data_IF_127345015792
#
_entry.id   IF_127345015792
#
_cell.length_a   1.000
_cell.length_b   1.000
_cell.length_c   1.000
_cell.angle_alpha   90.00
_cell.angle_beta   90.00
_cell.angle_gamma   90.00
#
_symmetry.space_group_name_H-M   'P 1'
#
loop_
_entity.id
_entity.type
_entity.pdbx_description
1 polymer ?
#
# COMPACT_ATOMS: atom_id res chain seq x y z
N UNK A 1 -17.67 17.46 7.64
CA UNK A 1 -16.52 16.31 7.39
C UNK A 1 -17.38 14.57 6.45
N UNK A 2 -18.01 14.41 5.59
CA UNK A 2 -18.54 13.37 4.79
C UNK A 2 -18.23 12.06 5.94
N UNK A 3 -17.03 12.21 6.78
CA UNK A 3 -17.04 10.82 6.87
C UNK A 3 -17.33 10.59 8.70
N UNK A 4 -17.94 11.62 9.34
CA UNK A 4 -18.80 11.80 10.51
C UNK A 4 -20.23 11.13 10.62
N UNK A 5 -20.51 11.14 9.32
CA UNK A 5 -22.06 10.38 9.33
C UNK A 5 -21.75 9.16 8.17
N UNK A 6 -20.96 8.36 7.38
CA UNK A 6 -20.75 7.64 7.16
C UNK A 6 -20.43 6.09 7.35
N UNK A 7 -21.09 5.45 7.36
CA UNK A 7 -20.93 3.89 7.49
C UNK A 7 -19.95 3.43 6.43
N UNK A 8 -19.17 2.64 7.43
CA UNK A 8 -17.61 2.14 6.52
C UNK A 8 -18.18 0.91 5.84
N UNK A 9 -17.40 0.15 5.16
CA UNK A 9 -17.14 -1.56 5.41
C UNK A 9 -16.34 -1.51 4.91
N UNK A 10 -14.99 -2.30 5.34
CA UNK A 10 -13.62 -3.06 5.61
C UNK A 10 -13.78 -3.66 4.93
N UNK A 11 -13.01 -4.57 3.55
CA UNK A 11 -12.28 -5.44 2.68
C UNK A 11 -10.64 -5.14 3.02
N UNK A 12 -10.33 -6.70 3.47
CA UNK A 12 -9.11 -7.06 2.72
C UNK A 12 -9.10 -7.92 1.38
N UNK A 13 -8.40 -7.35 0.57
CA UNK A 13 -8.65 -7.68 -0.76
C UNK A 13 -7.77 -8.81 -1.11
N UNK A 14 -6.56 -9.16 -0.58
CA UNK A 14 -5.93 -10.33 -0.71
C UNK A 14 -6.96 -11.59 -0.16
N UNK A 15 -6.72 -11.72 1.07
CA UNK A 15 -8.17 -12.54 1.65
C UNK A 15 -9.29 -12.49 0.95
N UNK A 16 -10.00 -11.52 0.75
CA UNK A 16 -11.38 -11.35 -0.24
C UNK A 16 -11.41 -12.07 -1.32
N UNK A 17 -10.37 -11.46 -1.99
CA UNK A 17 -10.64 -12.25 -3.52
C UNK A 17 -10.21 -13.55 -3.77
N UNK A 18 -9.79 -14.31 -2.19
CA UNK A 18 -8.95 -15.51 -2.49
C UNK A 18 -7.51 -15.54 -3.49
N UNK A 19 -6.52 -14.54 -3.06
CA UNK A 19 -5.70 -14.39 -3.63
C UNK A 19 -4.47 -14.91 -3.25
N UNK A 20 -3.19 -15.70 -3.51
CA UNK A 20 -1.94 -16.26 -2.96
C UNK A 20 -1.25 -15.63 -1.89
N UNK A 21 -1.15 -15.86 -0.80
CA UNK A 21 -0.80 -15.41 0.14
C UNK A 21 0.78 -14.89 -0.32
N UNK A 22 1.56 -15.13 -1.22
CA UNK A 22 3.26 -14.89 -1.14
C UNK A 22 2.81 -14.39 -2.70
N UNK A 23 3.16 -13.00 -2.96
CA UNK A 23 3.46 -12.86 -4.40
C UNK A 23 3.78 -13.77 -5.33
N UNK A 24 3.32 -14.49 -6.33
CA UNK A 24 3.52 -15.39 -7.30
C UNK A 24 3.90 -14.62 -8.93
N UNK A 25 3.69 -13.28 -8.99
CA UNK A 25 3.78 -12.85 -10.01
C UNK A 25 3.13 -12.78 -10.98
N UNK A 26 1.70 -13.80 -10.66
CA UNK A 26 0.99 -13.83 -11.84
C UNK A 26 -0.08 -12.76 -11.74
N UNK A 27 -0.27 -12.15 -13.01
CA UNK A 27 -1.47 -10.93 -13.03
C UNK A 27 -3.00 -11.84 -13.00
N UNK A 28 -4.12 -11.85 -12.00
CA UNK A 28 -5.22 -12.09 -12.37
C UNK A 28 -5.98 -11.01 -11.97
N UNK A 29 -7.27 -10.60 -12.35
CA UNK A 29 -8.30 -9.30 -12.30
C UNK A 29 -8.94 -9.69 -10.96
N UNK A 30 -8.45 -10.46 -9.92
CA UNK A 30 -9.52 -10.75 -8.63
C UNK A 30 -10.21 -9.84 -8.32
N UNK A 31 -9.89 -8.35 -8.08
CA UNK A 31 -10.02 -7.53 -7.30
C UNK A 31 -11.56 -7.05 -7.75
N UNK A 32 -11.64 -7.55 -9.45
CA UNK A 32 -13.01 -7.29 -9.58
C UNK A 32 -14.49 -8.21 -8.88
N UNK A 33 -13.83 -8.84 -7.92
CA UNK A 33 -14.99 -9.55 -7.06
C UNK A 33 -15.57 -8.74 -6.31
N UNK A 34 -14.97 -7.58 -5.99
CA UNK A 34 -15.88 -6.00 -4.94
C UNK A 34 -16.73 -5.66 -5.94
N UNK A 35 -16.86 -5.52 -6.85
CA UNK A 35 -18.05 -5.73 -7.89
C UNK A 35 -19.12 -6.08 -7.73
N UNK A 36 -19.00 -7.83 -7.50
CA UNK A 36 -19.92 -8.39 -7.45
C UNK A 36 -20.86 -8.45 -5.96
N UNK A 37 -20.08 -7.28 -5.40
CA UNK A 37 -21.00 -6.75 -4.01
C UNK A 37 -21.52 -5.54 -3.94
N UNK A 38 -21.55 -4.58 -4.87
CA UNK A 38 -22.09 -3.32 -4.76
C UNK A 38 -23.45 -3.18 -4.69
N UNK A 39 -24.18 -3.87 -5.10
CA UNK A 39 -26.36 -4.20 -4.81
C UNK A 39 -25.74 -4.25 -3.31
N UNK A 40 -25.28 -5.45 -2.85
CA UNK A 40 -25.20 -5.77 -1.49
C UNK A 40 -24.88 -4.79 -0.54
N UNK A 41 -23.88 -3.89 -1.08
CA UNK A 41 -23.29 -2.58 0.40
C UNK A 41 -23.96 -2.04 -0.21
N UNK A 42 -25.38 -1.47 -1.33
CA UNK A 42 -25.85 -0.57 -1.20
C UNK A 42 -26.79 -0.59 -0.50
N UNK A 43 -27.54 -1.90 -0.14
CA UNK A 43 -28.64 -2.50 0.41
C UNK A 43 -28.25 -2.17 1.64
N UNK A 44 -27.17 -2.47 2.58
CA UNK A 44 -26.83 -2.66 3.38
C UNK A 44 -26.82 -1.23 3.86
N UNK A 45 -26.85 -0.30 3.24
CA UNK A 45 -26.49 1.53 3.39
C UNK A 45 -24.86 1.75 3.58
N UNK A 46 -23.98 1.08 2.97
CA UNK A 46 -22.75 1.61 3.48
C UNK A 46 -22.75 2.20 2.45
N UNK A 47 -21.63 3.28 3.11
CA UNK A 47 -21.46 5.30 2.17
C UNK A 47 -19.95 5.04 2.06
N UNK A 48 -18.95 3.91 2.57
CA UNK A 48 -18.01 3.85 2.34
C UNK A 48 -16.88 2.67 2.29
N UNK A 49 -16.25 2.13 1.62
CA UNK A 49 -15.72 1.45 1.42
C UNK A 49 -13.89 1.82 1.76
N UNK A 50 -14.33 0.81 2.96
CA UNK A 50 -12.24 0.79 3.33
C UNK A 50 -11.37 -0.18 2.74
N UNK A 51 -10.09 -0.15 2.48
CA UNK A 51 -9.77 -1.10 1.34
C UNK A 51 -8.55 -1.46 2.05
N UNK A 52 -7.73 -2.28 2.96
CA UNK A 52 -6.31 -2.61 3.09
C UNK A 52 -5.67 -2.85 2.17
N UNK A 53 -4.54 -2.75 1.95
CA UNK A 53 -3.57 -2.55 0.94
C UNK A 53 -3.65 -3.28 -0.14
N UNK A 54 -3.75 -2.65 -1.38
CA UNK A 54 -3.88 -3.13 -2.76
C UNK A 54 -2.87 -2.76 -3.98
N UNK A 55 -1.67 -2.76 -3.23
CA UNK A 55 -0.73 -2.01 -4.38
C UNK A 55 0.53 -3.74 -4.25
N UNK A 56 1.04 -3.83 -4.95
CA UNK A 56 2.35 -4.30 -5.13
C UNK A 56 2.99 -4.47 -3.82
N UNK A 57 3.22 -6.04 -3.84
CA UNK A 57 3.87 -6.63 -2.26
C UNK A 57 4.48 -7.77 -2.29
N UNK A 58 5.48 -7.99 -1.17
CA UNK A 58 5.59 -9.51 -1.04
C UNK A 58 4.70 -10.38 -0.65
N UNK A 59 3.80 -10.10 0.47
CA UNK A 59 2.93 -10.91 0.96
C UNK A 59 1.99 -10.25 1.59
N UNK A 60 1.31 -9.62 2.68
CA UNK A 60 -0.09 -9.10 2.90
C UNK A 60 -0.52 -7.88 2.43
N UNK A 61 0.52 -7.44 1.86
CA UNK A 61 -0.15 -5.70 1.38
C UNK A 61 0.48 -4.90 2.43
N UNK A 62 0.96 -5.12 3.68
CA UNK A 62 1.42 -4.05 4.35
C UNK A 62 3.37 -3.33 3.84
N UNK A 63 3.82 -5.18 3.39
CA UNK A 63 5.36 -4.70 2.78
C UNK A 63 5.02 -4.59 1.25
N UNK A 64 4.50 -3.31 1.10
CA UNK A 64 4.49 -2.66 -0.12
C UNK A 64 6.20 -2.62 -1.06
N UNK A 65 5.90 -3.22 -2.25
CA UNK A 65 7.23 -2.99 -3.43
C UNK A 65 6.80 -1.54 -4.38
N UNK A 66 5.75 -1.03 -5.08
CA UNK A 66 5.74 -0.30 -5.12
C UNK A 66 4.04 0.61 -4.71
N UNK A 67 3.69 1.61 -4.80
CA UNK A 67 2.97 2.02 -4.18
C UNK A 67 2.08 2.82 -5.85
N UNK A 68 2.43 2.46 -7.10
CA UNK A 68 1.78 2.96 -8.21
C UNK A 68 1.28 1.78 -9.15
N UNK A 69 1.69 0.29 -8.68
CA UNK A 69 0.41 -0.74 -8.99
C UNK A 69 0.14 -1.38 -8.43
N UNK A 70 -0.72 -1.94 -8.70
CA UNK A 70 -1.67 -2.44 -8.08
C UNK A 70 -1.19 -4.21 -7.87
N UNK A 71 -1.58 -4.74 -6.82
CA UNK A 71 -0.84 -6.20 -6.55
C UNK A 71 -0.86 -6.91 -7.75
N UNK A 72 -0.55 -7.52 -8.50
CA UNK A 72 -0.42 -8.41 -9.34
C UNK A 72 -1.21 -9.62 -9.46
N UNK A 73 -1.59 -10.40 -7.78
CA UNK A 73 -2.10 -10.99 -7.63
C UNK A 73 -4.13 -10.60 -7.39
N UNK A 74 -3.91 -9.25 -7.39
CA UNK A 74 -4.99 -8.70 -7.51
C UNK A 74 -5.92 -8.39 -8.93
N UNK A 75 -4.82 -7.91 -9.48
CA UNK A 75 -4.92 -7.47 -11.01
C UNK A 75 -4.17 -6.10 -11.59
N UNK A 76 -4.49 -5.58 -12.17
CA UNK A 76 -3.78 -4.17 -12.74
C UNK A 76 -4.84 -2.96 -12.19
N UNK A 77 -3.68 -1.70 -13.00
CA UNK A 77 -4.34 -0.14 -12.49
C UNK A 77 -5.85 -0.27 -13.27
N UNK A 78 -6.04 -0.69 -14.31
CA UNK A 78 -6.99 -0.66 -15.49
C UNK A 78 -8.18 -1.43 -14.69
N UNK A 79 -8.37 -2.71 -13.85
CA UNK A 79 -8.63 -3.54 -13.46
C UNK A 79 -9.49 -3.08 -12.22
N UNK A 80 -8.88 -2.44 -11.28
CA UNK A 80 -8.94 -1.33 -10.12
C UNK A 80 -9.72 -0.31 -10.51
N UNK A 81 -9.48 0.55 -11.66
CA UNK A 81 -10.28 1.93 -12.30
C UNK A 81 -11.52 1.75 -12.34
N UNK A 82 -11.57 0.28 -13.28
CA UNK A 82 -12.88 -0.25 -13.40
C UNK A 82 -13.87 -0.61 -11.56
N UNK A 83 -13.91 -1.17 -10.75
CA UNK A 83 -13.85 -1.31 -9.29
C UNK A 83 -13.97 -0.13 -8.98
N UNK A 84 -13.46 0.96 -9.24
CA UNK A 84 -13.38 2.83 -8.36
C UNK A 84 -14.78 3.20 -9.05
N UNK A 85 -15.08 2.64 -10.60
CA UNK A 85 -16.12 3.54 -11.29
C UNK A 85 -17.24 2.63 -10.71
N UNK A 86 -17.40 1.25 -10.63
CA UNK A 86 -18.85 0.78 -10.26
C UNK A 86 -19.07 1.10 -8.86
N UNK A 87 -18.10 1.32 -7.89
CA UNK A 87 -18.25 1.58 -6.89
C UNK A 87 -18.87 2.98 -6.21
N UNK A 88 -18.48 3.85 -7.25
CA UNK A 88 -18.88 5.35 -7.35
C UNK A 88 -20.48 5.39 -8.07
N UNK A 89 -20.46 4.62 -9.04
CA UNK A 89 -21.77 4.44 -10.02
C UNK A 89 -22.93 3.81 -8.89
N UNK A 90 -22.52 3.27 -7.82
CA UNK A 90 -23.58 3.04 -6.63
C UNK A 90 -23.39 3.89 -5.26
N UNK A 91 -23.09 4.92 -5.67
CA UNK A 91 -22.67 6.29 -4.50
C UNK A 91 -21.93 5.51 -3.35
N UNK A 92 -20.97 5.08 -3.48
CA UNK A 92 -20.01 4.13 -2.44
C UNK A 92 -18.68 4.75 -2.75
N UNK A 93 -18.25 5.47 -1.97
CA UNK A 93 -17.02 6.29 -1.81
C UNK A 93 -15.83 5.72 -1.20
N UNK A 94 -14.68 5.47 -1.57
CA UNK A 94 -13.55 4.56 -1.94
C UNK A 94 -12.35 5.35 -0.68
N UNK A 95 -12.06 4.38 0.29
CA UNK A 95 -10.73 5.01 1.07
C UNK A 95 -9.81 4.17 1.57
N UNK A 96 -8.22 4.18 0.69
CA UNK A 96 -7.00 3.62 0.65
C UNK A 96 -6.59 3.70 2.06
N UNK A 97 -5.78 2.39 2.07
CA UNK A 97 -5.08 2.43 3.20
C UNK A 97 -3.68 2.94 3.06
N UNK A 98 -3.09 4.31 3.04
CA UNK A 98 -1.95 4.61 3.18
C UNK A 98 -0.63 3.97 4.03
N UNK A 99 0.24 2.73 3.69
CA UNK A 99 0.97 2.53 4.27
C UNK A 99 2.53 3.97 4.20
N UNK A 100 2.41 4.24 5.06
CA UNK A 100 3.65 5.54 5.20
C UNK A 100 4.49 5.34 5.59
N UNK A 101 4.46 4.57 6.69
CA UNK A 101 5.65 4.11 7.75
C UNK A 101 7.27 3.61 7.79
N UNK A 102 6.58 2.37 6.28
CA UNK A 102 7.15 1.53 6.61
C UNK A 102 6.94 0.63 4.87
N UNK A 103 7.93 0.08 4.30
CA UNK A 103 7.84 -0.37 3.21
C UNK A 103 8.70 -2.12 2.89
N UNK A 104 8.20 -2.88 2.01
CA UNK A 104 8.75 -4.14 1.73
C UNK A 104 10.01 -4.42 1.75
N UNK A 105 10.44 -5.20 1.87
CA UNK A 105 12.23 -5.41 1.72
C UNK A 105 12.47 -5.47 -0.10
N UNK A 106 11.07 -5.84 -0.89
CA UNK A 106 10.84 -6.15 -2.03
C UNK A 106 10.96 -4.62 -2.60
N UNK A 107 10.83 -3.67 -1.99
CA UNK A 107 10.89 -2.03 -2.36
C UNK A 107 11.38 -1.29 -3.43
N UNK A 108 11.72 -1.00 -4.43
CA UNK A 108 12.91 -0.49 -5.40
C UNK A 108 13.86 0.57 -4.89
N UNK A 109 13.82 0.92 -3.92
CA UNK A 109 14.65 2.13 -3.36
C UNK A 109 15.83 1.26 -2.05
N UNK A 110 14.88 0.38 -1.75
CA UNK A 110 15.20 -0.26 -1.18
C UNK A 110 16.31 -1.11 -1.61
N UNK A 111 15.73 -2.04 -2.47
CA UNK A 111 16.54 -3.09 -3.37
C UNK A 111 17.49 -2.17 -3.56
N UNK A 112 17.71 -1.21 -4.14
CA UNK A 112 18.98 -0.04 -4.69
C UNK A 112 19.82 -0.42 -3.71
N UNK A 113 19.68 0.29 -2.05
CA UNK A 113 20.39 0.09 -1.13
C UNK A 113 21.17 -1.53 -0.81
N UNK A 114 20.72 -2.73 -1.06
CA UNK A 114 20.53 -3.83 -0.83
C UNK A 114 22.07 -3.69 -1.75
N UNK A 115 21.45 -3.49 -3.31
CA UNK A 115 22.72 -3.81 -4.18
C UNK A 115 23.56 -2.91 -4.01
N UNK A 116 24.06 -1.58 -4.12
CA UNK A 116 24.82 -0.53 -4.00
C UNK A 116 25.32 0.23 -3.05
N UNK A 117 24.34 -0.60 -1.52
CA UNK A 117 25.42 -0.11 -0.06
C UNK A 117 25.22 1.68 0.23
N UNK A 118 26.43 2.09 0.56
CA UNK A 118 26.92 3.32 0.50
C UNK A 118 26.94 3.87 -0.73
N UNK A 119 26.91 3.36 -1.56
CA UNK A 119 26.63 4.44 -3.33
C UNK A 119 25.57 4.70 -3.77
N UNK A 120 24.46 4.01 -2.91
CA UNK A 120 22.63 4.01 -3.24
C UNK A 120 22.42 5.51 -2.81
N UNK A 121 21.80 6.13 -3.40
CA UNK A 121 20.97 7.69 -3.87
C UNK A 121 19.87 7.72 -2.82
N UNK A 122 19.47 6.25 -2.12
CA UNK A 122 18.01 6.55 -1.39
C UNK A 122 18.82 5.29 -0.69
N UNK A 123 19.85 5.84 -0.10
CA UNK A 123 20.35 5.30 1.89
C UNK A 123 20.05 6.05 2.83
N UNK A 124 19.35 7.46 2.30
CA UNK A 124 19.09 8.08 3.52
C UNK A 124 17.44 8.43 3.46
N UNK A 125 16.91 7.17 2.51
CA UNK A 125 16.00 7.25 2.47
C UNK A 125 14.67 6.57 3.80
N UNK A 126 15.86 5.70 4.37
CA UNK A 126 15.80 4.85 5.65
C UNK A 126 16.86 5.02 6.88
N UNK A 127 16.69 4.39 7.77
CA UNK A 127 17.17 4.41 9.22
C UNK A 127 18.10 3.33 8.81
N UNK A 128 19.60 3.93 8.46
CA UNK A 128 20.18 2.72 8.10
C UNK A 128 21.65 3.21 9.04
N UNK A 129 22.55 1.82 9.41
CA UNK A 129 23.79 2.03 10.10
C UNK A 129 24.56 0.79 8.87
N UNK A 130 25.89 1.17 8.75
CA UNK A 130 26.61 0.37 7.78
C UNK A 130 27.17 -0.18 8.56
N UNK A 131 27.69 0.31 10.14
CA UNK A 131 28.55 -0.67 11.10
C UNK A 131 28.31 -1.68 11.53
N UNK A 132 26.51 -1.80 11.35
CA UNK A 132 25.82 -3.35 11.82
C UNK A 132 25.35 -4.07 10.69
N UNK A 133 24.76 -5.27 10.82
CA UNK A 133 23.84 -5.85 10.24
C UNK A 133 22.40 -6.36 10.32
N UNK A 134 21.59 -6.75 9.29
CA UNK A 134 20.07 -7.03 9.53
C UNK A 134 20.78 -8.37 9.95
N UNK A 135 19.30 -8.87 10.53
CA UNK A 135 19.14 -10.37 10.25
C UNK A 135 18.89 -11.05 9.47
N UNK A 136 18.57 -10.20 8.06
CA UNK A 136 18.99 -10.59 6.74
C UNK A 136 20.18 -11.34 6.22
N UNK A 137 21.28 -10.80 6.94
CA UNK A 137 22.74 -10.42 6.61
C UNK A 137 23.00 -9.54 5.39
N UNK A 138 21.96 -8.54 5.27
CA UNK A 138 22.71 -7.33 4.09
C UNK A 138 23.44 -6.47 4.37
N UNK A 139 24.47 -6.55 5.30
CA UNK A 139 25.80 -5.85 5.22
C UNK A 139 26.06 -4.89 5.80
N UNK A 140 24.58 -4.34 6.61
CA UNK A 140 24.36 -2.99 6.99
C UNK A 140 22.88 -3.68 8.15
N UNK A 141 22.70 -2.50 9.01
CA UNK A 141 21.75 -2.66 9.69
C UNK A 141 20.50 -1.60 8.94
N UNK A 142 19.18 -1.59 9.39
CA UNK A 142 18.22 -0.67 9.27
C UNK A 142 17.21 -1.10 10.00
N UNK A 143 15.84 0.19 10.47
CA UNK A 143 15.24 0.02 11.15
C UNK A 143 14.13 -0.39 10.87
N UNK A 144 13.66 -1.31 11.73
CA UNK A 144 12.23 -2.13 10.98
C UNK A 144 10.56 -1.47 11.92
N UNK A 145 9.82 -1.74 11.36
CA UNK A 145 8.55 -1.59 12.29
C UNK A 145 8.28 -2.13 13.53
N UNK A 146 8.76 -1.89 14.44
CA UNK A 146 9.01 -2.76 15.85
C UNK A 146 9.79 -3.95 15.92
N UNK A 147 10.59 -3.55 15.29
CA UNK A 147 11.48 -5.06 15.40
C UNK A 147 11.16 -5.91 13.92
N UNK A 148 10.24 -5.57 13.09
CA UNK A 148 9.47 -6.74 12.47
C UNK A 148 10.79 -5.94 11.17
N UNK A 149 11.75 -6.46 10.68
CA UNK A 149 12.68 -6.65 9.78
C UNK A 149 12.16 -6.62 8.24
N UNK A 150 11.63 -7.46 7.89
CA UNK A 150 10.96 -7.31 6.80
C UNK A 150 9.98 -6.31 6.51
N UNK A 151 9.37 -5.30 7.25
CA UNK A 151 8.54 -3.95 7.02
C UNK A 151 9.83 -2.51 7.24
N UNK A 152 10.62 -2.26 6.18
CA UNK A 152 11.61 -1.10 6.47
C UNK A 152 10.69 0.01 6.63
N UNK A 153 11.58 0.56 7.90
CA UNK A 153 10.95 2.00 8.37
C UNK A 153 11.67 2.90 7.23
N UNK A 154 10.31 4.05 6.49
CA UNK A 154 10.77 4.99 6.36
C UNK A 154 11.34 6.43 6.96
N UNK A 155 12.27 6.89 6.28
CA UNK A 155 12.49 8.48 7.09
C UNK A 155 11.53 9.31 6.24
N UNK A 156 10.62 9.59 7.03
CA UNK A 156 9.76 10.85 6.78
C UNK A 156 10.43 12.04 7.16
N UNK A 157 11.49 12.38 7.90
CA UNK A 157 12.40 13.61 8.05
C UNK A 157 12.86 13.97 6.77
N UNK A 158 12.98 12.99 5.73
CA UNK A 158 13.86 13.21 4.28
C UNK A 158 13.05 13.84 3.56
N UNK A 159 12.61 15.01 2.96
CA UNK A 159 12.14 15.96 1.77
C UNK A 159 11.57 14.53 0.58
N UNK A 160 12.27 14.23 0.30
CA UNK A 160 12.20 13.44 -1.02
C UNK A 160 11.61 12.50 -0.61
N UNK A 161 11.76 11.42 0.44
CA UNK A 161 10.50 10.24 1.02
C UNK A 161 9.05 11.09 0.82
N UNK A 162 8.87 12.35 1.91
CA UNK A 162 7.46 12.72 1.67
C UNK A 162 7.26 13.08 0.34
N UNK A 163 8.00 13.70 -0.62
CA UNK A 163 7.33 14.18 -1.93
C UNK A 163 7.32 13.26 -2.45
N UNK A 164 7.88 11.81 -2.70
CA UNK A 164 7.63 10.68 -3.45
C UNK A 164 6.21 10.13 -3.13
N UNK A 165 5.95 9.93 -1.66
CA UNK A 165 5.02 9.51 -1.00
C UNK A 165 3.49 10.66 -1.64
N UNK A 166 3.72 11.80 -1.15
CA UNK A 166 2.16 12.61 -1.79
C UNK A 166 2.54 12.60 -3.33
N UNK A 167 3.53 12.53 -4.12
CA UNK A 167 3.47 12.20 -5.50
C UNK A 167 2.70 10.55 -5.78
N UNK A 168 2.64 9.77 -5.18
CA UNK A 168 1.88 8.55 -5.04
C UNK A 168 0.46 8.93 -4.73
N UNK A 169 0.31 9.69 -3.51
CA UNK A 169 -1.46 10.14 -3.21
C UNK A 169 -1.64 10.95 -3.99
N UNK A 170 -1.46 11.37 -4.91
CA UNK A 170 -1.49 12.66 -6.33
C UNK A 170 -2.16 11.03 -7.33
N UNK A 171 -0.77 10.35 -7.84
CA UNK A 171 -1.17 9.83 -8.63
C UNK A 171 -2.66 8.47 -8.23
N UNK A 172 -2.81 8.20 -7.14
CA UNK A 172 -4.25 7.56 -6.74
C UNK A 172 -5.46 8.27 -6.76
N UNK A 173 -5.66 9.38 -6.76
CA UNK A 173 -6.64 10.76 -6.62
C UNK A 173 -6.43 10.99 -8.33
N UNK A 174 -5.42 10.89 -8.86
CA UNK A 174 -5.39 11.39 -10.39
C UNK A 174 -6.19 10.00 -11.57
N UNK A 175 -5.99 9.07 -10.72
CA UNK A 175 -5.77 7.46 -11.52
C UNK A 175 -7.30 7.28 -11.06
N UNK A 176 -7.57 6.81 -9.77
CA UNK A 176 -8.37 5.80 -9.29
C UNK A 176 -9.76 6.85 -8.92
N UNK A 177 -9.68 7.97 -8.80
CA UNK A 177 -10.38 8.98 -8.06
C UNK A 177 -11.13 8.32 -6.61
N UNK A 178 -9.70 8.50 -6.10
CA UNK A 178 -10.06 8.42 -4.54
C UNK A 178 -10.72 9.27 -3.54
N UNK A 179 -11.77 8.78 -2.51
CA UNK A 179 -12.64 9.64 -1.86
C UNK A 179 -11.69 10.11 -0.25
N UNK A 180 -10.38 9.28 0.26
CA UNK A 180 -10.12 9.47 1.35
C UNK A 180 -8.74 8.50 1.63
N UNK A 181 -8.13 8.82 2.53
CA UNK A 181 -7.06 7.51 3.04
C UNK A 181 -7.13 7.09 4.92
N UNK A 182 -6.84 6.58 4.52
CA UNK A 182 -6.79 5.91 6.16
C UNK A 182 -5.03 5.69 6.43
N UNK A 183 -4.67 6.11 7.23
CA UNK A 183 -2.85 5.93 7.34
C UNK A 183 -2.82 4.98 8.68
N UNK A 184 -2.40 4.17 8.05
CA UNK A 184 -1.84 2.82 9.04
C UNK A 184 -0.68 3.20 9.71
N UNK A 185 -0.91 2.74 11.27
CA UNK A 185 0.14 2.63 12.40
C UNK A 185 0.73 5.09 12.57
N UNK A 186 -0.16 5.66 12.31
CA UNK A 186 -0.39 7.08 12.58
C UNK A 186 0.24 7.33 13.32
N UNK A 187 0.60 7.11 14.46
CA UNK A 187 1.20 6.97 15.88
C UNK A 187 2.52 6.65 15.65
N UNK A 188 3.18 6.38 14.25
CA UNK A 188 4.62 6.11 13.97
C UNK A 188 5.13 6.58 13.00
N UNK A 189 4.28 7.62 12.60
CA UNK A 189 5.06 9.03 11.53
C UNK A 189 5.32 10.20 12.15
N UNK A 190 6.49 9.99 12.17
CA UNK A 190 7.72 11.54 12.29
C UNK A 190 7.21 12.61 11.49
#
# INVERSE_FOLDING_TARGET
>A
MWTYNSVFYQIYPIGFCGAPVHNDGVTVPRIRKIMEWSDYLKDLSVDSILLNPIFDSDNHGYDTRDFREIDCRLGTNEDFSDVCQDLHDHDIKIVLDGVFNHVGRGFWAFRDVQEKKWDSPYKDWFHISFDGNSCYNDGFWYEGWEGHFELVKLNLQNPAVVDYLLDCVRFWIDTFDIDGLRLDVAYCLD
#
